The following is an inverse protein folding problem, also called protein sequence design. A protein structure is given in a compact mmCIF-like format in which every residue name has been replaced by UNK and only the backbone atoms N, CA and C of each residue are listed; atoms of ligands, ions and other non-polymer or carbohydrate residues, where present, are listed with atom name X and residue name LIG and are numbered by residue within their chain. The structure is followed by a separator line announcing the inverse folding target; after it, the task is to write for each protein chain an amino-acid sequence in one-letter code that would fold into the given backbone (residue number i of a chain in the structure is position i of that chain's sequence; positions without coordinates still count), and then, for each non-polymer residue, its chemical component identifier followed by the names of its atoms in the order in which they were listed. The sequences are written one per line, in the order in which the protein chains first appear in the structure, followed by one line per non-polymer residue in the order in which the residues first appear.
data_IF_893437931349
#
_entry.id   IF_893437931349
#
_cell.length_a   1.000
_cell.length_b   1.000
_cell.length_c   1.000
_cell.angle_alpha   90.00
_cell.angle_beta   90.00
_cell.angle_gamma   90.00
#
_symmetry.space_group_name_H-M   'P 1'
#
loop_
_entity.id
_entity.type
_entity.pdbx_description
1 polymer ?
#
# COMPACT_ATOMS: atom_id res chain seq x y z
N UNK A 1 12.81 11.35 -2.95
CA UNK A 1 12.86 11.59 -1.73
C UNK A 1 12.26 13.09 -1.46
N UNK A 2 13.23 13.88 -2.41
CA UNK A 2 13.17 16.08 -2.57
C UNK A 2 12.18 16.40 -2.52
N UNK A 3 11.04 15.77 -3.90
CA UNK A 3 9.46 16.49 -3.36
C UNK A 3 8.88 15.93 -2.51
N UNK A 4 8.95 14.94 -2.09
CA UNK A 4 7.82 14.81 -0.52
C UNK A 4 8.49 15.59 0.33
N UNK A 5 9.74 15.65 0.43
CA UNK A 5 10.27 16.08 2.02
C UNK A 5 9.93 18.13 1.66
N UNK A 6 9.95 18.51 0.71
CA UNK A 6 9.38 19.77 -0.12
C UNK A 6 7.97 19.87 0.49
N UNK A 7 7.15 19.21 -0.25
CA UNK A 7 5.75 19.24 0.01
C UNK A 7 5.45 18.94 1.91
N UNK A 8 6.28 18.26 2.37
CA UNK A 8 6.63 17.81 3.74
C UNK A 8 6.38 19.29 4.49
N UNK A 9 7.39 20.04 4.29
CA UNK A 9 8.10 21.10 4.88
C UNK A 9 7.67 22.26 4.51
N UNK A 10 6.29 22.43 3.29
CA UNK A 10 5.76 23.25 2.75
C UNK A 10 4.20 23.04 3.61
N UNK A 11 4.26 22.27 4.37
CA UNK A 11 3.06 21.81 5.43
C UNK A 11 3.11 22.16 6.63
N UNK A 12 1.89 23.18 6.91
CA UNK A 12 2.30 23.70 7.90
C UNK A 12 1.85 22.98 9.42
N UNK A 13 0.67 21.84 9.04
CA UNK A 13 0.20 20.55 10.19
C UNK A 13 1.12 19.28 8.98
N UNK A 14 1.54 18.69 9.23
CA UNK A 14 2.07 17.71 8.56
C UNK A 14 1.35 16.16 9.86
N UNK A 15 0.59 15.35 9.27
CA UNK A 15 0.09 14.52 10.39
C UNK A 15 0.79 13.21 9.80
N UNK A 16 0.91 12.52 8.69
CA UNK A 16 1.09 11.88 7.87
C UNK A 16 1.05 11.44 6.52
N UNK A 17 0.98 10.63 5.83
CA UNK A 17 1.19 10.07 4.47
C UNK A 17 -0.25 9.42 4.87
N UNK A 18 -0.63 9.26 3.22
CA UNK A 18 -1.49 8.13 2.52
C UNK A 18 -1.27 7.87 1.14
N UNK A 19 -0.57 6.56 0.87
CA UNK A 19 -0.03 6.12 0.31
C UNK A 19 -1.18 4.98 -0.61
N UNK A 20 -1.64 5.26 -1.78
CA UNK A 20 -2.11 4.72 -2.56
C UNK A 20 -1.66 3.44 -4.10
N UNK A 21 -1.93 2.14 -4.02
CA UNK A 21 -0.97 1.08 -4.49
C UNK A 21 -1.79 -0.08 -4.85
N UNK A 22 -1.32 -1.13 -6.26
CA UNK A 22 -1.42 -2.34 -6.41
C UNK A 22 -0.62 -2.69 -5.68
N UNK A 23 -0.73 -4.11 -4.88
CA UNK A 23 -0.01 -4.92 -4.59
C UNK A 23 0.38 -6.06 -5.74
N UNK A 24 0.07 -6.21 -6.61
CA UNK A 24 0.35 -7.36 -7.79
C UNK A 24 0.76 -6.52 -9.15
N UNK A 25 0.71 -5.22 -9.13
CA UNK A 25 1.26 -4.50 -10.49
C UNK A 25 2.95 -4.46 -9.98
N UNK A 26 3.24 -4.22 -10.89
CA UNK A 26 4.96 -3.83 -11.21
C UNK A 26 5.69 -2.72 -10.51
N UNK A 27 4.81 -2.13 -10.67
CA UNK A 27 5.19 -0.60 -10.08
C UNK A 27 4.74 -0.11 -8.73
N UNK A 28 3.24 -0.56 -8.88
CA UNK A 28 2.36 -0.14 -7.81
C UNK A 28 2.98 -1.15 -6.56
N UNK A 29 3.36 -2.32 -6.49
CA UNK A 29 4.35 -3.34 -5.95
C UNK A 29 5.61 -2.84 -5.58
N UNK A 30 6.52 -2.51 -6.42
CA UNK A 30 7.33 -2.80 -6.20
C UNK A 30 7.80 -0.91 -5.86
N UNK A 31 7.72 0.04 -6.58
CA UNK A 31 7.90 1.28 -6.67
C UNK A 31 6.85 1.77 -5.09
N UNK A 32 6.09 1.36 -5.08
CA UNK A 32 4.71 1.00 -3.63
C UNK A 32 5.66 0.78 -2.56
N UNK A 33 6.12 0.17 -2.05
CA UNK A 33 6.79 -0.62 -1.50
C UNK A 33 8.58 -0.04 -0.92
N UNK A 34 9.34 0.70 -1.89
CA UNK A 34 10.07 1.40 -1.80
C UNK A 34 9.85 2.62 -1.23
N UNK A 35 8.98 3.69 -1.98
CA UNK A 35 8.19 4.80 -1.16
C UNK A 35 7.44 4.85 0.18
N UNK A 36 7.05 3.36 0.47
CA UNK A 36 6.54 3.06 1.92
C UNK A 36 7.77 3.00 3.29
N UNK A 37 8.68 2.43 2.28
CA UNK A 37 10.55 2.21 3.69
C UNK A 37 10.76 3.46 3.63
N UNK A 38 10.72 4.30 2.60
CA UNK A 38 11.56 5.37 2.51
C UNK A 38 10.66 6.51 3.13
N UNK A 39 9.55 6.95 3.19
CA UNK A 39 8.76 7.24 4.13
C UNK A 39 9.00 6.90 6.22
N UNK A 40 8.67 5.77 6.08
CA UNK A 40 9.47 5.61 7.56
C UNK A 40 10.54 5.67 8.10
N UNK A 41 11.44 5.55 7.15
CA UNK A 41 12.88 5.79 7.80
C UNK A 41 13.02 7.14 7.67
N UNK A 42 12.42 8.32 6.91
CA UNK A 42 12.40 9.27 6.86
C UNK A 42 11.29 10.27 7.83
N UNK A 43 10.31 9.86 8.34
CA UNK A 43 9.48 10.48 9.09
C UNK A 43 8.80 9.13 10.40
N UNK A 44 9.88 8.91 10.80
CA UNK A 44 9.08 7.60 12.01
C UNK A 44 8.28 7.89 13.03
N UNK A 45 7.59 9.41 12.94
CA UNK A 45 7.07 9.57 14.24
C UNK A 45 6.06 10.24 13.42
N UNK A 46 5.22 9.82 11.94
CA UNK A 46 4.14 10.76 10.96
C UNK A 46 3.47 9.08 10.62
N UNK A 47 2.16 9.33 10.81
CA UNK A 47 1.34 8.07 10.52
C UNK A 47 1.54 7.98 8.92
N UNK A 48 1.10 6.60 8.87
CA UNK A 48 1.77 6.19 7.33
C UNK A 48 0.01 5.09 6.73
N UNK A 49 -0.42 5.89 6.76
CA UNK A 49 -1.86 4.69 6.09
C UNK A 49 -1.69 4.54 4.45
N UNK A 50 -2.20 3.13 3.93
CA UNK A 50 -2.14 2.53 2.84
C UNK A 50 -3.68 2.12 2.58
N UNK A 51 -3.59 2.74 1.36
CA UNK A 51 -4.95 2.12 0.28
C UNK A 51 -4.43 1.05 -0.90
N UNK A 52 -4.16 -0.46 -0.82
CA UNK A 52 -3.65 -1.28 -1.33
C UNK A 52 -4.52 -2.31 -1.90
N UNK A 53 -5.23 -2.04 -3.64
CA UNK A 53 -5.66 -2.95 -4.12
C UNK A 53 -4.93 -4.18 -4.22
N UNK A 54 -5.83 -5.39 -3.92
CA UNK A 54 -4.92 -6.92 -3.98
C UNK A 54 -6.15 -6.82 -5.27
N UNK A 55 -5.16 -8.20 -6.05
CA UNK A 55 -5.37 -8.81 -7.40
C UNK A 55 -6.65 -9.62 -7.21
N UNK A 56 -7.39 -9.55 -8.21
CA UNK A 56 -8.51 -10.75 -8.32
C UNK A 56 -7.60 -11.99 -8.45
N UNK A 57 -8.17 -13.29 -7.59
CA UNK A 57 -8.18 -14.21 -7.35
C UNK A 57 -8.15 -15.62 -8.46
N UNK A 58 -9.36 -15.18 -9.07
CA UNK A 58 -10.00 -15.99 -9.97
C UNK A 58 -9.42 -16.11 -10.97
N UNK A 59 -8.84 -17.43 -11.20
CA UNK A 59 -8.30 -18.16 -12.33
C UNK A 59 -8.39 -17.74 -13.52
N UNK A 60 -9.60 -17.47 -14.42
CA UNK A 60 -10.50 -17.13 -15.45
C UNK A 60 -9.43 -15.64 -15.81
N UNK A 61 -9.00 -14.60 -14.97
CA UNK A 61 -8.60 -13.50 -15.16
C UNK A 61 -7.12 -13.10 -15.19
N UNK A 62 -6.30 -13.93 -14.67
CA UNK A 62 -5.14 -13.06 -14.18
C UNK A 62 -4.53 -13.45 -15.20
N UNK A 63 -3.36 -13.12 -16.24
CA UNK A 63 -3.26 -13.21 -17.29
C UNK A 63 -1.44 -13.08 -17.07
N UNK A 64 -0.92 -12.55 -15.46
CA UNK A 64 0.65 -12.67 -14.83
C UNK A 64 0.90 -13.41 -14.49
N UNK A 65 1.95 -14.25 -14.67
CA UNK A 65 2.21 -15.18 -13.53
C UNK A 65 2.68 -14.69 -12.02
N UNK A 66 3.85 -13.50 -12.80
CA UNK A 66 4.34 -12.95 -11.47
C UNK A 66 3.63 -11.92 -10.03
N UNK A 67 2.28 -11.84 -10.83
CA UNK A 67 1.57 -11.02 -9.43
C UNK A 67 1.45 -11.98 -8.14
N UNK A 68 1.53 -13.28 -7.54
CA UNK A 68 1.99 -13.80 -6.51
C UNK A 68 2.75 -13.24 -5.71
N UNK A 69 3.96 -13.46 -6.68
CA UNK A 69 5.53 -12.64 -5.86
C UNK A 69 5.40 -11.70 -5.90
N UNK A 70 4.79 -10.71 -6.55
CA UNK A 70 4.67 -9.52 -6.23
C UNK A 70 3.71 -9.11 -5.10
N UNK A 71 3.00 -9.80 -4.75
CA UNK A 71 1.87 -9.60 -3.86
C UNK A 71 2.36 -10.31 -2.59
N UNK A 72 2.78 -11.24 -2.36
CA UNK A 72 3.89 -11.44 -1.13
C UNK A 72 4.89 -10.82 -0.41
N UNK A 73 6.05 -10.27 -1.34
CA UNK A 73 7.05 -9.36 -1.14
C UNK A 73 6.24 -7.73 -0.62
N UNK A 74 5.05 -7.55 -1.72
CA UNK A 74 4.35 -6.34 -1.07
C UNK A 74 3.46 -6.63 0.36
N UNK A 75 3.37 -7.05 0.87
CA UNK A 75 2.88 -7.34 2.30
C UNK A 75 3.69 -7.73 2.97
N UNK A 76 4.52 -8.40 2.99
CA UNK A 76 5.63 -8.03 3.98
C UNK A 76 6.27 -6.43 3.83
N UNK A 77 6.33 -5.78 2.99
CA UNK A 77 6.68 -4.28 3.30
C UNK A 77 5.51 -4.09 3.87
N UNK A 78 4.28 -3.71 3.68
CA UNK A 78 3.34 -3.14 4.26
C UNK A 78 3.54 -3.57 5.92
N UNK A 79 3.07 -4.95 6.33
CA UNK A 79 3.71 -5.66 7.70
C UNK A 79 4.65 -4.46 8.10
N UNK A 80 5.83 -4.32 7.98
CA UNK A 80 6.73 -3.75 8.53
C UNK A 80 6.42 -2.43 8.67
N UNK A 81 6.43 -1.72 7.55
CA UNK A 81 6.34 -0.08 7.37
C UNK A 81 5.20 0.29 7.72
N UNK A 82 3.89 0.09 7.42
CA UNK A 82 2.67 0.64 7.32
C UNK A 82 1.92 0.64 8.61
N UNK A 83 1.54 1.61 9.08
CA UNK A 83 0.44 1.68 10.48
C UNK A 83 -0.72 1.39 10.14
N UNK A 84 -1.33 1.62 8.83
CA UNK A 84 -2.51 0.75 8.82
C UNK A 84 -2.77 0.93 7.44
N UNK A 85 -3.25 0.10 6.86
CA UNK A 85 -3.78 -0.45 6.27
C UNK A 85 -5.17 -1.23 5.62
N UNK A 86 -5.57 -0.36 4.27
CA UNK A 86 -7.04 -0.27 3.98
C UNK A 86 -6.64 -1.14 2.75
N UNK A 87 -7.54 -2.59 2.86
CA UNK A 87 -7.50 -3.88 1.51
C UNK A 87 -8.68 -3.26 0.74
N UNK A 88 -8.50 -3.18 -0.46
CA UNK A 88 -9.42 -3.33 -1.35
C UNK A 88 -9.53 -4.28 -2.18
N UNK A 89 -10.17 -5.01 -2.25
CA UNK A 89 -10.46 -6.60 -3.04
C UNK A 89 -11.36 -6.43 -4.29
N UNK A 90 -10.81 -6.72 -5.28
CA UNK A 90 -11.13 -6.32 -6.67
C UNK A 90 -11.80 -7.91 -7.16
N UNK A 91 -12.18 -8.59 -6.09
CA UNK A 91 -13.14 -9.87 -7.06
C UNK A 91 -14.66 -9.82 -7.13
N UNK A 92 -15.28 -8.66 -6.82
CA UNK A 92 -16.58 -8.49 -7.03
C UNK A 92 -16.87 -8.31 -9.05
N UNK A 93 -17.27 -9.49 -8.94
CA UNK A 93 -18.32 -8.61 -10.52
C UNK A 93 -19.04 -7.96 -10.15
N UNK A 94 -19.04 -7.13 -10.97
CA UNK A 94 -19.85 -5.33 -11.13
C UNK A 94 -20.67 -4.89 -9.68
N UNK A 95 -20.86 -3.90 -9.35
CA UNK A 95 -21.10 -2.73 -8.38
C UNK A 95 -21.52 -2.92 -7.36
N UNK A 96 -21.01 -3.93 -6.68
CA UNK A 96 -21.46 -3.84 -5.05
C UNK A 96 -20.54 -4.58 -4.70
N UNK A 97 -20.03 -3.91 -3.31
CA UNK A 97 -18.99 -4.23 -2.33
C UNK A 97 -17.75 -4.22 -2.51
N UNK A 98 -17.31 -3.04 -2.38
CA UNK A 98 -16.16 -2.22 -1.69
C UNK A 98 -15.78 -3.23 -0.11
N UNK A 99 -15.30 -4.60 -0.19
CA UNK A 99 -15.36 -4.97 1.06
C UNK A 99 -14.08 -4.23 2.14
N UNK A 100 -14.16 -3.49 2.50
CA UNK A 100 -13.07 -2.70 3.07
C UNK A 100 -12.74 -3.26 4.67
N UNK A 101 -11.38 -4.16 4.30
CA UNK A 101 -10.92 -4.96 6.03
C UNK A 101 -10.00 -3.90 6.44
N UNK A 102 -9.75 -3.34 7.59
CA UNK A 102 -8.39 -2.93 8.02
C UNK A 102 -8.17 -3.27 8.98
N UNK A 103 -6.23 -3.27 8.79
CA UNK A 103 -5.61 -4.34 9.16
C UNK A 103 -4.69 -3.32 10.56
N UNK A 104 -5.03 -3.34 11.08
CA UNK A 104 -3.79 -2.46 11.92
C UNK A 104 -2.63 -3.47 12.71
N UNK A 105 -1.68 -2.87 12.02
CA UNK A 105 -0.54 -3.69 12.17
C UNK A 105 0.19 -3.43 13.99
N UNK A 106 0.14 -3.53 14.77
CA UNK A 106 0.42 -3.73 15.77
C UNK A 106 2.25 -3.91 15.95
N UNK A 107 2.92 -2.66 15.86
CA UNK A 107 4.12 -2.78 16.06
C UNK A 107 4.70 -3.70 17.42
N UNK A 108 4.79 -4.53 17.68
CA UNK A 108 5.35 -5.13 18.81
C UNK A 108 6.80 -4.75 19.13
#
# INVERSE_FOLDING_TARGET
MEIVDREADASDSLEGFVLTHSIAGGTGSGLGSFMLEKLNDHFPKKLIQTYSVFPNWDQSQSDVVVQPYNSILTLKRLCLNADAVVVLDNTGETEECFDRRVFRSTSL
#
